data_IF_082889681971
#
_entry.id   IF_082889681971
#
_cell.length_a   1.000
_cell.length_b   1.000
_cell.length_c   1.000
_cell.angle_alpha   90.00
_cell.angle_beta   90.00
_cell.angle_gamma   90.00
#
_symmetry.space_group_name_H-M   'P 1'
#
loop_
_entity.id
_entity.type
_entity.pdbx_description
1 polymer ?
#
# COMPACT_ATOMS: atom_id res chain seq x y z
N UNK A 1 -6.42 0.79 0.92
CA UNK A 1 -5.94 1.64 0.01
C UNK A 1 -6.67 2.12 -1.45
N UNK A 2 -7.05 0.71 -2.16
CA UNK A 2 -7.64 0.69 -3.41
C UNK A 2 -9.03 0.65 -3.36
N UNK A 3 -9.65 1.09 -2.28
CA UNK A 3 -10.92 1.41 -1.68
C UNK A 3 -10.82 2.98 -2.17
N UNK A 4 -9.59 4.05 -2.10
CA UNK A 4 -10.11 5.06 -2.24
C UNK A 4 -9.61 5.35 -3.96
N UNK A 5 -9.34 4.40 -4.76
CA UNK A 5 -9.17 4.80 -6.23
C UNK A 5 -10.30 4.61 -7.07
N UNK A 6 -10.97 5.34 -8.45
CA UNK A 6 -11.88 4.77 -9.46
C UNK A 6 -11.72 3.51 -9.53
N UNK A 7 -12.83 2.70 -10.04
CA UNK A 7 -12.49 1.36 -10.73
C UNK A 7 -11.78 1.25 -11.94
N UNK A 8 -11.64 2.48 -12.45
CA UNK A 8 -11.18 2.79 -13.85
C UNK A 8 -10.03 2.65 -13.94
N UNK A 9 -9.22 2.82 -12.45
CA UNK A 9 -7.54 3.00 -12.06
C UNK A 9 -6.84 1.31 -12.82
N UNK A 10 -5.77 1.44 -13.39
CA UNK A 10 -5.00 -0.02 -13.25
C UNK A 10 -4.12 0.26 -11.70
N UNK A 11 -4.00 -1.22 -11.10
CA UNK A 11 -3.32 -1.10 -10.27
C UNK A 11 -2.10 -1.77 -10.40
N UNK A 12 -0.77 -1.53 -10.42
CA UNK A 12 0.76 -2.41 -10.56
C UNK A 12 1.24 -2.50 -9.35
N UNK A 13 1.10 -3.70 -8.92
CA UNK A 13 1.64 -4.33 -7.36
C UNK A 13 2.53 -5.06 -7.62
N UNK A 14 3.80 -4.69 -6.69
CA UNK A 14 4.55 -5.55 -6.53
C UNK A 14 4.52 -6.61 -5.51
N UNK A 15 4.89 -7.80 -5.98
CA UNK A 15 4.82 -8.39 -4.74
C UNK A 15 5.69 -9.63 -4.69
N UNK A 16 6.09 -9.95 -3.18
CA UNK A 16 7.47 -10.55 -2.90
C UNK A 16 6.65 -11.82 -2.43
N UNK A 17 7.20 -11.81 -1.06
CA UNK A 17 6.83 -12.88 0.40
C UNK A 17 5.35 -13.12 0.30
N UNK A 18 4.79 -13.76 -0.26
CA UNK A 18 3.35 -14.42 -0.08
C UNK A 18 2.67 -13.63 -0.87
N UNK A 19 3.48 -13.20 -2.13
CA UNK A 19 2.78 -12.66 -3.52
C UNK A 19 1.55 -13.37 -3.70
N UNK A 20 1.34 -14.89 -3.87
CA UNK A 20 -0.13 -15.61 -4.04
C UNK A 20 -1.09 -15.11 -3.63
N UNK A 21 -0.67 -14.98 -2.47
CA UNK A 21 -1.93 -14.39 -1.35
C UNK A 21 -2.37 -13.24 -1.35
N UNK A 22 -1.50 -11.98 -1.61
CA UNK A 22 -1.53 -11.00 -2.08
C UNK A 22 -2.55 -10.98 -3.45
N UNK A 23 -1.87 -11.72 -4.42
CA UNK A 23 -3.06 -11.53 -5.61
C UNK A 23 -4.69 -12.35 -5.47
N UNK A 24 -4.12 -13.46 -4.81
CA UNK A 24 -5.59 -14.24 -4.52
C UNK A 24 -6.56 -13.19 -3.70
N UNK A 25 -6.06 -12.42 -2.85
CA UNK A 25 -7.00 -11.55 -1.93
C UNK A 25 -7.54 -10.44 -2.86
N UNK A 26 -6.55 -9.76 -3.80
CA UNK A 26 -7.27 -8.85 -4.41
C UNK A 26 -7.74 -9.53 -5.29
N UNK A 27 -7.87 -10.30 -6.50
CA UNK A 27 -8.47 -10.84 -7.65
C UNK A 27 -10.51 -11.55 -6.98
N UNK A 28 -10.27 -11.89 -5.27
CA UNK A 28 -11.13 -12.00 -4.86
C UNK A 28 -12.19 -10.43 -4.45
N UNK A 29 -11.10 -10.27 -3.19
CA UNK A 29 -11.67 -8.34 -2.66
C UNK A 29 -12.63 -7.16 -3.73
N UNK A 30 -11.82 -7.59 -5.13
CA UNK A 30 -11.91 -6.59 -5.81
C UNK A 30 -12.03 -6.85 -7.29
N UNK A 31 -12.99 -7.66 -7.64
CA UNK A 31 -13.37 -8.61 -9.02
C UNK A 31 -13.39 -7.47 -10.42
N UNK A 32 -13.64 -6.69 -10.18
CA UNK A 32 -13.94 -5.32 -10.99
C UNK A 32 -12.46 -4.71 -11.36
N UNK A 33 -11.59 -4.62 -11.04
CA UNK A 33 -10.56 -3.62 -10.57
C UNK A 33 -9.36 -4.70 -12.16
N UNK A 34 -8.43 -3.80 -12.12
CA UNK A 34 -7.56 -4.40 -13.24
C UNK A 34 -5.96 -3.93 -12.38
N UNK A 35 -5.40 -5.70 -12.42
CA UNK A 35 -4.03 -5.66 -11.62
C UNK A 35 -3.41 -5.81 -12.58
N UNK A 36 -2.07 -5.69 -12.37
CA UNK A 36 -0.54 -5.70 -12.97
C UNK A 36 -0.01 -6.34 -11.51
N UNK A 37 0.51 -7.62 -11.54
CA UNK A 37 1.52 -7.88 -9.94
C UNK A 37 2.80 -8.00 -10.91
N UNK A 38 3.75 -7.47 -10.33
CA UNK A 38 5.14 -7.36 -10.73
C UNK A 38 5.79 -7.91 -9.69
N UNK A 39 6.75 -9.37 -10.11
CA UNK A 39 7.05 -10.24 -8.78
C UNK A 39 8.61 -9.27 -8.72
N UNK A 40 8.50 -9.41 -7.63
CA UNK A 40 10.02 -8.68 -6.65
C UNK A 40 10.92 -10.13 -6.20
N UNK A 41 11.76 -10.05 -7.10
CA UNK A 41 13.44 -10.96 -6.63
C UNK A 41 14.33 -10.56 -5.49
N UNK A 42 14.15 -9.60 -5.44
CA UNK A 42 15.16 -8.84 -3.90
C UNK A 42 13.92 -8.40 -2.69
N UNK A 43 13.47 -9.62 -2.13
CA UNK A 43 12.66 -9.26 -1.16
C UNK A 43 13.09 -8.81 0.37
N UNK A 44 13.97 -9.46 0.77
CA UNK A 44 15.39 -9.16 1.73
C UNK A 44 16.52 -8.86 1.40
N UNK A 45 17.12 -7.91 2.32
CA UNK A 45 18.75 -7.55 1.98
C UNK A 45 18.75 -6.75 2.04
N UNK A 46 19.97 -6.42 1.54
CA UNK A 46 20.58 -4.87 1.44
C UNK A 46 20.09 -4.59 0.07
N UNK A 47 19.83 -3.51 0.23
CA UNK A 47 18.75 -2.56 -0.87
C UNK A 47 17.73 -3.07 -1.36
N UNK A 48 17.09 -4.25 -0.56
CA UNK A 48 15.63 -4.27 -0.80
C UNK A 48 14.87 -2.84 -0.08
N UNK A 49 13.88 -2.35 -0.65
CA UNK A 49 13.33 -1.22 0.35
C UNK A 49 11.70 -0.83 -1.46
N UNK A 50 11.24 0.06 -0.73
CA UNK A 50 10.21 0.59 -1.51
C UNK A 50 10.67 1.12 -2.58
N UNK A 51 11.89 1.72 -2.97
CA UNK A 51 12.80 2.70 -4.02
C UNK A 51 12.91 1.56 -5.09
N UNK A 52 13.62 0.27 -4.74
CA UNK A 52 13.98 -0.77 -5.75
C UNK A 52 12.71 -1.42 -6.35
N UNK A 53 11.46 -1.59 -5.34
CA UNK A 53 10.29 -2.29 -5.66
C UNK A 53 9.34 -1.47 -6.74
N UNK A 54 9.58 -0.06 -6.91
CA UNK A 54 9.16 1.15 -7.61
C UNK A 54 9.68 0.41 -8.90
N UNK A 55 11.31 0.90 -9.01
CA UNK A 55 11.63 0.18 -10.44
C UNK A 55 11.55 -1.12 -11.21
N UNK A 56 11.23 -2.17 -10.06
CA UNK A 56 11.10 -2.81 -10.85
C UNK A 56 9.28 -2.97 -11.77
N UNK A 57 9.06 -1.92 -10.92
CA UNK A 57 7.30 -1.54 -12.05
C UNK A 57 7.09 -0.21 -12.71
N UNK A 58 8.70 0.27 -13.00
CA UNK A 58 9.17 1.26 -13.59
C UNK A 58 8.42 1.22 -15.20
N UNK A 59 8.47 0.29 -15.80
CA UNK A 59 8.48 -0.39 -17.14
C UNK A 59 6.42 0.00 -17.68
N UNK A 60 6.12 -0.63 -16.34
CA UNK A 60 4.21 0.12 -16.38
C UNK A 60 3.78 1.50 -16.21
N UNK A 61 5.03 2.10 -15.98
CA UNK A 61 4.11 3.34 -14.84
C UNK A 61 4.94 4.38 -15.90
N UNK A 62 4.47 4.69 -17.12
CA UNK A 62 5.56 5.97 -17.62
C UNK A 62 4.03 6.57 -17.89
N UNK A 63 3.67 7.10 -17.15
CA UNK A 63 2.31 8.23 -17.51
C UNK A 63 2.55 8.66 -15.85
N UNK A 64 2.03 10.13 -15.67
CA UNK A 64 1.26 10.41 -14.53
C UNK A 64 0.80 8.90 -13.48
N UNK A 65 1.05 8.62 -12.07
CA UNK A 65 0.74 8.18 -11.22
C UNK A 65 0.72 8.28 -9.95
N UNK A 66 0.27 7.34 -9.10
CA UNK A 66 0.36 7.44 -7.42
C UNK A 66 1.10 6.29 -7.17
N UNK A 67 1.90 6.54 -5.82
CA UNK A 67 2.43 5.51 -5.54
C UNK A 67 1.63 5.45 -3.92
N UNK A 68 1.78 4.02 -3.38
CA UNK A 68 1.37 3.42 -2.13
C UNK A 68 2.03 2.65 -1.68
N UNK A 69 2.76 2.85 -0.47
CA UNK A 69 3.39 1.78 0.44
C UNK A 69 2.48 1.14 0.99
N UNK A 70 2.37 -0.17 1.27
CA UNK A 70 1.33 -1.15 1.70
C UNK A 70 0.95 -1.11 3.27
N UNK A 71 1.91 -0.49 4.03
CA UNK A 71 1.45 0.13 5.15
C UNK A 71 0.57 1.32 5.62
N UNK A 72 0.22 2.17 4.43
CA UNK A 72 -0.23 4.06 3.97
C UNK A 72 -1.78 3.50 4.22
N UNK A 73 -2.46 3.72 5.63
CA UNK A 73 -3.57 4.02 5.14
C UNK A 73 -4.06 5.41 5.92
N UNK A 74 -5.24 5.59 4.99
CA UNK A 74 -5.31 7.35 4.84
C UNK A 74 -7.26 7.81 5.13
N UNK A 75 -7.52 8.48 6.27
CA UNK A 75 -8.86 8.55 6.48
C UNK A 75 -9.49 10.11 5.96
N UNK A 76 -8.66 10.22 4.70
CA UNK A 76 -8.50 11.44 4.26
C UNK A 76 -9.11 10.99 2.54
N UNK A 77 -10.08 11.98 1.89
CA UNK A 77 -10.18 11.94 0.14
C UNK A 77 -8.56 11.98 -0.64
N UNK A 78 -8.73 10.97 -1.48
CA UNK A 78 -7.52 10.98 -1.97
C UNK A 78 -6.82 12.56 -2.67
N UNK A 79 -6.05 12.80 -2.59
CA UNK A 79 -5.73 14.08 -3.25
C UNK A 79 -5.57 14.00 -5.16
N UNK A 80 -5.95 15.09 -6.00
CA UNK A 80 -6.27 14.68 -7.30
C UNK A 80 -4.67 15.20 -8.05
N UNK A 81 -4.50 14.36 -8.83
CA UNK A 81 -2.67 13.90 -9.21
C UNK A 81 -3.02 15.15 -10.62
N UNK A 82 -2.45 16.21 -9.60
CA UNK A 82 -2.40 17.83 -10.53
C UNK A 82 -0.83 18.12 -10.82
N UNK A 83 -0.17 17.98 -10.56
CA UNK A 83 0.86 18.05 -10.22
C UNK A 83 1.63 16.91 -9.22
N UNK A 84 3.33 17.44 -8.91
CA UNK A 84 3.99 16.16 -7.79
C UNK A 84 3.75 16.70 -6.03
N UNK A 85 3.00 15.42 -5.45
CA UNK A 85 3.17 15.76 -4.51
C UNK A 85 3.41 14.57 -3.40
N UNK A 86 3.37 14.94 -2.06
CA UNK A 86 3.70 13.54 -0.82
C UNK A 86 2.53 14.07 0.11
N UNK A 87 1.91 12.98 0.47
CA UNK A 87 1.55 12.73 2.02
C UNK A 87 2.32 13.02 2.69
N UNK A 88 1.85 13.92 3.50
CA UNK A 88 2.73 13.78 4.95
C UNK A 88 1.73 13.93 6.12
N UNK A 89 2.23 13.66 6.97
CA UNK A 89 1.89 13.83 8.47
C UNK A 89 2.21 14.43 9.79
N UNK A 90 1.92 15.12 10.43
CA UNK A 90 3.25 15.41 11.92
C UNK A 90 3.66 14.37 12.68
N UNK A 91 5.25 13.92 13.14
CA UNK A 91 5.51 13.24 13.59
C UNK A 91 6.32 13.89 14.81
N UNK A 92 5.97 13.48 16.35
CA UNK A 92 6.68 13.40 17.11
C UNK A 92 8.38 12.35 16.89
N UNK A 93 8.20 11.66 16.45
CA UNK A 93 9.52 10.54 16.12
C UNK A 93 9.76 10.41 15.08
N UNK A 94 10.99 11.65 14.59
CA UNK A 94 11.25 11.73 13.36
C UNK A 94 12.26 10.77 12.74
N UNK A 95 13.07 10.10 13.66
CA UNK A 95 13.74 8.80 13.92
C UNK A 95 13.06 7.92 12.87
N UNK A 96 12.17 7.67 13.14
CA UNK A 96 11.58 6.69 12.64
C UNK A 96 11.20 6.52 11.22
N UNK A 97 10.74 7.33 10.78
CA UNK A 97 10.53 8.13 9.28
C UNK A 97 11.18 8.76 8.07
N UNK A 98 11.05 8.86 6.99
CA UNK A 98 11.93 9.55 5.83
C UNK A 98 10.46 11.10 6.43
N UNK A 99 11.33 12.32 6.43
CA UNK A 99 10.71 13.49 7.03
C UNK A 99 11.05 14.34 5.68
N UNK A 100 10.36 15.38 5.94
CA UNK A 100 10.00 16.72 4.96
C UNK A 100 10.65 18.49 5.78
N UNK A 101 10.90 19.00 5.49
CA UNK A 101 11.04 20.84 5.99
C UNK A 101 10.16 21.22 4.98
N UNK A 102 9.09 22.30 5.32
CA UNK A 102 8.56 22.90 4.24
C UNK A 102 8.84 24.34 4.58
N UNK A 103 8.34 24.90 3.09
CA UNK A 103 8.43 26.86 3.06
C UNK A 103 7.15 26.51 2.30
N UNK A 104 5.93 26.71 3.11
CA UNK A 104 4.76 27.09 3.04
C UNK A 104 4.03 25.55 2.79
N UNK A 105 3.48 25.40 1.22
CA UNK A 105 3.68 23.96 0.44
C UNK A 105 4.13 23.39 -0.08
N UNK A 106 5.54 23.73 -0.27
CA UNK A 106 6.56 23.50 -0.87
C UNK A 106 7.25 22.84 -0.21
N UNK A 107 7.83 21.52 -0.17
CA UNK A 107 9.04 20.47 0.42
C UNK A 107 10.13 21.10 0.12
N UNK A 108 11.12 21.25 0.71
CA UNK A 108 12.57 22.17 0.38
C UNK A 108 13.32 21.30 0.94
N UNK A 109 13.28 20.08 1.49
CA UNK A 109 14.31 19.39 1.91
C UNK A 109 13.48 18.02 2.40
N UNK A 110 14.53 17.09 2.18
CA UNK A 110 14.42 15.59 3.14
C UNK A 110 15.55 15.06 3.54
N UNK A 111 14.98 14.28 4.55
CA UNK A 111 15.73 13.87 5.23
C UNK A 111 15.42 11.73 5.50
N UNK A 112 16.56 10.74 5.27
CA UNK A 112 15.91 9.53 5.59
C UNK A 112 15.79 9.11 6.97
N UNK A 113 15.24 8.32 6.88
CA UNK A 113 15.00 7.23 8.44
C UNK A 113 16.44 7.20 9.33
N UNK A 114 16.29 7.43 10.71
CA UNK A 114 17.56 7.28 11.32
C UNK A 114 18.32 8.48 11.38
N UNK A 115 18.05 9.45 10.89
CA UNK A 115 18.46 10.98 10.89
C UNK A 115 18.13 11.68 12.13
N UNK A 116 18.76 12.58 11.96
CA UNK A 116 17.95 14.06 13.35
C UNK A 116 16.72 14.51 11.93
N UNK A 117 15.64 14.36 11.56
CA UNK A 117 14.41 14.44 10.55
C UNK A 117 13.98 15.79 11.09
N UNK A 118 12.95 15.98 10.65
CA UNK A 118 12.35 16.99 10.51
C UNK A 118 10.43 16.89 11.23
N UNK A 119 10.00 17.57 11.31
CA UNK A 119 8.47 17.46 12.10
C UNK A 119 7.46 17.00 11.24
N UNK A 120 7.61 16.78 10.17
CA UNK A 120 6.68 16.09 8.87
C UNK A 120 7.20 14.63 8.16
N UNK A 121 6.68 13.73 9.02
CA UNK A 121 6.96 12.30 8.24
C UNK A 121 5.52 12.18 6.74
N UNK A 122 6.83 11.72 5.89
CA UNK A 122 6.45 11.29 4.56
C UNK A 122 5.66 10.08 4.95
N UNK A 123 3.97 9.93 4.60
CA UNK A 123 3.51 8.58 4.91
C UNK A 123 3.83 7.93 4.32
N UNK A 124 4.12 7.53 3.16
CA UNK A 124 4.05 6.74 2.10
C UNK A 124 3.12 6.41 0.42
N UNK A 125 3.15 7.73 0.60
CA UNK A 125 1.91 8.29 -0.47
C UNK A 125 2.57 9.42 -0.96
N UNK A 126 2.02 9.49 -2.23
CA UNK A 126 2.27 10.31 -3.40
C UNK A 126 1.86 10.14 -4.61
N UNK A 127 1.52 11.16 -5.15
CA UNK A 127 1.23 11.34 -6.63
C UNK A 127 2.46 12.20 -7.66
N UNK A 128 2.70 11.48 -8.74
CA UNK A 128 3.77 12.05 -9.34
C UNK A 128 3.51 11.98 -10.70
N UNK A 129 3.32 13.27 -11.05
CA UNK A 129 3.00 13.97 -12.50
C UNK A 129 4.24 14.12 -13.57
N UNK A 130 5.22 14.45 -12.73
CA UNK A 130 6.42 14.61 -13.78
C UNK A 130 7.40 13.21 -13.75
N UNK A 131 6.71 11.88 -14.03
CA UNK A 131 7.27 10.62 -14.16
C UNK A 131 8.67 10.57 -14.41
N UNK A 132 9.03 11.26 -16.03
CA UNK A 132 10.29 10.92 -16.42
C UNK A 132 11.14 11.27 -15.59
N UNK A 133 11.04 12.39 -14.46
CA UNK A 133 12.16 13.13 -13.67
C UNK A 133 12.11 12.45 -12.76
N UNK A 134 10.67 11.72 -12.10
CA UNK A 134 11.28 10.40 -11.08
C UNK A 134 12.16 9.41 -11.31
N UNK A 135 11.58 8.69 -12.52
CA UNK A 135 12.57 7.89 -12.66
C UNK A 135 14.02 8.03 -12.74
N UNK A 136 14.31 9.12 -13.07
CA UNK A 136 16.22 9.54 -13.71
C UNK A 136 16.47 9.71 -12.12
N UNK A 137 15.39 10.61 -11.49
CA UNK A 137 15.97 10.42 -9.90
C UNK A 137 16.06 9.48 -9.01
N UNK A 138 15.58 8.70 -8.91
CA UNK A 138 15.52 6.91 -8.63
C UNK A 138 16.63 6.35 -9.26
N UNK A 139 16.47 6.35 -10.55
CA UNK A 139 17.62 5.24 -10.55
C UNK A 139 19.14 5.72 -10.26
N UNK A 140 19.34 7.33 -10.24
CA UNK A 140 20.59 8.07 -10.08
C UNK A 140 21.00 7.88 -8.55
N UNK A 141 19.64 7.87 -7.66
CA UNK A 141 20.49 7.91 -6.18
C UNK A 141 19.90 7.25 -5.22
N UNK A 142 19.42 6.10 -5.96
CA UNK A 142 18.72 5.05 -5.10
C UNK A 142 19.54 4.51 -3.99
N UNK A 143 19.23 4.82 -2.73
CA UNK A 143 20.23 4.58 -1.71
C UNK A 143 19.68 3.63 -0.61
N UNK A 144 20.49 2.13 -0.13
CA UNK A 144 19.71 0.92 0.42
C UNK A 144 18.46 0.99 0.10
N UNK A 145 17.69 1.11 -1.51
CA UNK A 145 16.52 0.59 -1.90
C UNK A 145 15.49 1.89 -1.39
N UNK A 146 15.89 3.14 -0.92
CA UNK A 146 14.79 3.63 -0.10
C UNK A 146 14.10 4.37 -1.48
N UNK A 147 13.16 5.08 -1.17
CA UNK A 147 12.64 5.97 -2.52
C UNK A 147 12.32 7.66 -2.53
N UNK A 148 13.27 7.88 -1.30
CA UNK A 148 12.59 9.53 -0.97
C UNK A 148 13.60 10.11 -2.05
N UNK A 149 14.92 9.67 -2.71
CA UNK A 149 16.25 10.08 -3.11
C UNK A 149 15.06 10.57 -4.37
N UNK A 150 14.02 9.78 -5.05
CA UNK A 150 13.20 10.10 -5.96
C UNK A 150 12.53 11.77 -6.28
N UNK A 151 12.09 12.13 -4.98
CA UNK A 151 11.57 13.30 -4.90
C UNK A 151 12.42 14.32 -4.57
N UNK A 152 13.76 14.38 -5.24
CA UNK A 152 14.51 15.39 -4.93
C UNK A 152 14.97 15.85 -6.29
N UNK A 153 13.82 17.01 -6.77
CA UNK A 153 13.55 17.20 -8.31
C UNK A 153 14.77 18.29 -8.30
N UNK A 154 15.58 18.12 -9.83
CA UNK A 154 16.74 19.01 -10.29
C UNK A 154 15.49 20.93 -10.00
N UNK A 155 16.79 21.67 -9.74
CA UNK A 155 16.40 23.06 -9.44
C UNK A 155 15.58 23.46 -10.69
N UNK A 156 15.76 23.45 -11.95
CA UNK A 156 14.79 23.52 -13.12
C UNK A 156 13.63 23.06 -12.98
N UNK A 157 13.08 21.89 -12.40
CA UNK A 157 11.80 21.17 -12.18
C UNK A 157 11.06 22.15 -10.70
N UNK A 158 9.57 22.24 -10.97
CA UNK A 158 9.05 22.18 -9.89
C UNK A 158 8.90 21.67 -8.64
N UNK A 159 9.32 21.88 -7.57
CA UNK A 159 9.45 20.94 -6.03
C UNK A 159 8.27 20.26 -5.85
N UNK A 160 8.10 19.03 -5.24
CA UNK A 160 7.01 18.34 -4.69
C UNK A 160 6.32 19.40 -3.82
N UNK A 161 4.79 18.92 -3.89
CA UNK A 161 4.05 20.02 -2.72
C UNK A 161 3.36 19.37 -1.39
N UNK A 162 3.43 19.25 -0.71
CA UNK A 162 2.44 19.29 0.85
C UNK A 162 1.43 19.26 0.74
N UNK A 163 0.75 17.48 0.94
CA UNK A 163 -0.59 17.18 0.98
C UNK A 163 -0.46 16.79 2.51
N UNK A 164 -0.71 17.25 3.39
CA UNK A 164 -1.72 17.15 4.88
C UNK A 164 -2.77 16.02 4.69
N UNK A 165 -2.40 14.95 5.06
CA UNK A 165 -3.43 13.78 5.10
C UNK A 165 -3.31 13.28 6.33
N UNK A 166 -4.88 12.60 7.00
CA UNK A 166 -5.31 11.95 8.38
C UNK A 166 -4.67 10.65 7.74
N UNK A 167 -3.72 10.32 8.51
CA UNK A 167 -2.60 8.62 8.09
C UNK A 167 -2.95 8.30 9.62
N UNK A 168 -3.13 7.10 8.98
CA UNK A 168 -3.29 5.84 10.18
C UNK A 168 -1.97 4.49 10.00
N UNK A 169 -1.07 4.79 10.70
CA UNK A 169 0.04 3.83 10.33
C UNK A 169 -0.25 2.68 10.90
N UNK A 170 0.66 1.57 10.02
CA UNK A 170 -0.09 0.14 10.28
C UNK A 170 1.57 -0.25 10.36
N UNK A 171 2.54 0.05 10.32
CA UNK A 171 4.22 -0.40 9.84
C UNK A 171 4.49 -0.99 11.17
N UNK A 172 3.97 -1.18 12.38
CA UNK A 172 4.83 -1.90 13.78
C UNK A 172 3.63 -2.25 14.58
N UNK A 173 3.25 -3.05 14.99
CA UNK A 173 2.38 -3.81 16.18
C UNK A 173 1.76 -2.80 17.00
N UNK A 174 2.34 -1.96 17.47
CA UNK A 174 1.33 -0.99 18.49
C UNK A 174 0.71 0.26 17.69
N UNK A 175 1.04 0.75 16.65
CA UNK A 175 0.63 1.84 15.52
C UNK A 175 -0.58 0.58 14.93
N UNK A 176 -0.20 -0.61 14.64
CA UNK A 176 -1.54 -1.26 13.74
C UNK A 176 -2.93 -1.46 14.94
N UNK A 177 -2.17 -1.96 16.01
CA UNK A 177 -3.03 -1.72 17.12
C UNK A 177 -4.03 -0.76 17.96
N UNK A 178 -3.60 0.58 17.39
CA UNK A 178 -3.90 1.81 17.56
C UNK A 178 -5.03 2.19 16.69
N UNK A 179 -4.60 2.14 15.31
CA UNK A 179 -5.46 2.05 14.00
C UNK A 179 -6.33 1.11 13.99
N UNK A 180 -6.18 -0.21 14.84
CA UNK A 180 -7.37 -1.19 14.43
C UNK A 180 -8.34 -0.36 16.08
N UNK A 181 -8.17 -0.11 16.92
CA UNK A 181 -8.93 0.58 17.95
C UNK A 181 -9.27 1.72 17.39
N UNK A 182 -8.95 2.47 16.62
CA UNK A 182 -9.38 3.69 16.01
C UNK A 182 -10.69 2.97 15.36
N UNK A 183 -10.49 2.10 14.26
CA UNK A 183 -11.70 1.59 13.48
C UNK A 183 -12.21 0.59 13.80
N UNK A 184 -12.41 0.26 15.30
CA UNK A 184 -13.64 -0.78 15.78
C UNK A 184 -14.61 -0.37 16.04
N UNK A 185 -14.56 1.13 15.45
CA UNK A 185 -16.56 1.45 15.27
C UNK A 185 -17.05 0.79 14.04
N UNK A 186 -16.06 0.54 13.21
CA UNK A 186 -16.54 -0.56 11.73
C UNK A 186 -15.05 -1.60 11.68
N UNK A 187 -16.60 -2.63 11.98
CA UNK A 187 -16.17 -3.81 11.80
C UNK A 187 -15.27 -3.99 10.69
N UNK A 188 -13.94 -4.02 10.35
CA UNK A 188 -13.01 -4.43 9.21
C UNK A 188 -12.70 -6.14 9.30
N UNK A 189 -12.78 -6.48 10.27
CA UNK A 189 -12.15 -8.10 10.37
C UNK A 189 -13.25 -8.79 11.61
N UNK A 190 -13.63 -10.06 11.19
CA UNK A 190 -14.07 -10.22 12.45
C UNK A 190 -12.71 -12.21 12.23
N UNK A 191 -12.18 -11.37 13.93
CA UNK A 191 -10.92 -12.47 14.18
C UNK A 191 -11.42 -13.40 14.91
N UNK A 192 -11.84 -14.66 14.75
CA UNK A 192 -12.31 -15.88 15.38
C UNK A 192 -11.15 -16.58 16.60
N UNK A 193 -9.94 -16.62 15.64
CA UNK A 193 -8.71 -17.40 16.80
C UNK A 193 -6.90 -16.55 15.60
N UNK A 194 -6.32 -16.81 15.88
CA UNK A 194 -5.06 -16.59 15.64
C UNK A 194 -5.17 -17.14 14.28
N UNK A 195 -5.92 -18.27 13.63
CA UNK A 195 -5.85 -19.08 12.65
C UNK A 195 -7.38 -18.36 11.41
N UNK A 196 -7.39 -17.85 12.00
CA UNK A 196 -8.88 -17.28 10.60
C UNK A 196 -8.94 -16.01 11.15
N UNK A 197 -8.96 -15.35 9.62
CA UNK A 197 -9.28 -13.68 9.66
C UNK A 197 -10.65 -13.89 8.58
N UNK A 198 -11.50 -12.82 9.04
CA UNK A 198 -12.87 -13.16 8.25
C UNK A 198 -12.60 -11.10 7.68
N UNK A 199 -12.94 -10.87 6.23
CA UNK A 199 -12.75 -9.60 5.80
C UNK A 199 -14.19 -9.52 4.91
N UNK A 200 -14.61 -8.37 5.55
CA UNK A 200 -15.56 -7.80 4.74
C UNK A 200 -15.77 -6.65 3.81
N UNK A 201 -15.46 -7.10 2.57
CA UNK A 201 -15.40 -6.16 1.56
C UNK A 201 -16.92 -5.50 0.56
N UNK A 202 -17.86 -4.48 1.20
CA UNK A 202 -18.62 -4.42 0.24
C UNK A 202 -19.44 -5.61 0.87
N UNK A 203 -20.44 -6.51 -0.26
CA UNK A 203 -21.65 -7.33 0.37
C UNK A 203 -20.46 -8.66 0.50
N UNK A 204 -19.21 -8.73 0.06
CA UNK A 204 -18.45 -9.97 -0.15
C UNK A 204 -17.70 -10.09 1.55
N UNK A 205 -18.22 -11.67 1.89
CA UNK A 205 -17.39 -11.50 3.42
C UNK A 205 -15.88 -12.72 2.60
N UNK A 206 -14.67 -12.31 2.35
CA UNK A 206 -13.82 -13.04 2.45
C UNK A 206 -12.68 -13.60 3.55
N UNK A 207 -12.61 -15.04 3.69
CA UNK A 207 -12.00 -15.45 5.15
C UNK A 207 -10.98 -16.34 4.77
N UNK A 208 -10.07 -15.70 5.65
CA UNK A 208 -8.54 -16.35 5.10
C UNK A 208 -8.30 -17.30 5.92
N UNK A 209 -7.41 -18.45 5.63
CA UNK A 209 -7.08 -19.63 6.61
C UNK A 209 -5.33 -19.99 5.87
N UNK A 210 -4.69 -20.25 6.53
CA UNK A 210 -3.36 -20.78 6.08
C UNK A 210 -3.55 -22.11 6.53
N UNK A 211 -4.30 -22.49 7.34
CA UNK A 211 -4.39 -24.09 7.45
C UNK A 211 -5.16 -24.77 6.20
N UNK A 212 -4.56 -25.23 5.28
CA UNK A 212 -5.32 -26.37 4.23
C UNK A 212 -6.07 -27.05 4.59
N UNK A 213 -5.84 -28.22 5.72
CA UNK A 213 -7.17 -29.12 6.47
C UNK A 213 -8.32 -28.60 6.62
N UNK A 214 -8.65 -26.94 7.33
CA UNK A 214 -9.35 -26.19 7.22
C UNK A 214 -10.12 -25.73 6.33
N UNK A 215 -9.50 -25.63 5.11
CA UNK A 215 -9.92 -24.75 3.92
C UNK A 215 -10.92 -26.04 3.37
N UNK A 216 -10.14 -26.76 2.88
CA UNK A 216 -10.50 -28.13 2.29
C UNK A 216 -11.87 -28.82 2.77
N UNK A 217 -11.71 -28.90 3.84
CA UNK A 217 -13.21 -29.40 4.84
C UNK A 217 -14.47 -28.49 4.75
N UNK A 218 -13.93 -27.01 4.67
CA UNK A 218 -15.15 -25.64 4.11
C UNK A 218 -15.72 -26.14 2.72
N UNK A 219 -14.74 -26.40 2.43
CA UNK A 219 -14.43 -26.47 0.59
C UNK A 219 -15.85 -27.63 0.18
N UNK A 220 -15.63 -28.54 1.16
CA UNK A 220 -16.27 -30.10 1.16
C UNK A 220 -17.92 -29.63 1.11
N UNK A 221 -17.21 -29.41 2.58
CA UNK A 221 -18.76 -28.57 3.56
C UNK A 221 -20.02 -27.62 2.63
N UNK A 222 -19.28 -26.86 2.09
CA UNK A 222 -20.13 -26.03 1.09
C UNK A 222 -20.45 -26.56 -0.28
N UNK A 223 -19.82 -27.69 -0.58
CA UNK A 223 -20.11 -28.49 -1.82
C UNK A 223 -21.61 -28.78 -1.36
N UNK A 224 -21.00 -30.23 -0.16
CA UNK A 224 -22.54 -30.93 0.44
C UNK A 224 -24.17 -30.19 0.42
N UNK A 225 -23.54 -28.55 1.15
CA UNK A 225 -24.37 -27.87 1.14
C UNK A 225 -25.04 -27.24 0.23
N UNK A 226 -24.78 -27.46 -0.82
CA UNK A 226 -25.67 -27.44 -2.42
C UNK A 226 -25.93 -25.51 -2.40
N UNK A 227 -27.25 -25.62 -2.66
CA UNK A 227 -28.41 -24.09 -2.94
C UNK A 227 -28.33 -23.45 -1.70
N UNK A 228 -27.61 -24.02 -0.90
CA UNK A 228 -28.09 -23.32 0.87
C UNK A 228 -26.53 -22.37 1.57
N UNK A 229 -26.03 -22.49 0.20
CA UNK A 229 -24.40 -21.50 0.02
C UNK A 229 -24.56 -20.69 -1.24
N UNK A 230 -24.39 -19.06 -1.01
CA UNK A 230 -23.91 -18.35 -1.84
C UNK A 230 -23.33 -18.47 -3.61
N UNK A 231 -24.51 -18.16 -4.63
CA UNK A 231 -24.27 -18.68 -5.75
C UNK A 231 -22.68 -18.23 -6.34
N UNK A 232 -22.35 -16.93 -5.68
CA UNK A 232 -20.80 -16.31 -5.77
C UNK A 232 -19.98 -17.22 -4.87
N UNK A 233 -20.40 -18.20 -4.43
CA UNK A 233 -19.27 -19.11 -3.76
C UNK A 233 -18.06 -19.31 -4.65
N UNK A 234 -16.49 -18.65 -4.16
CA UNK A 234 -15.41 -18.89 -4.58
C UNK A 234 -14.23 -19.20 -3.67
N UNK A 235 -13.48 -19.87 -4.22
CA UNK A 235 -12.24 -20.17 -3.03
C UNK A 235 -10.57 -20.54 -3.84
N UNK A 236 -9.82 -20.26 -3.04
CA UNK A 236 -8.33 -20.42 -3.54
C UNK A 236 -7.88 -21.45 -2.82
N UNK A 237 -6.57 -21.26 -2.87
CA UNK A 237 -5.69 -21.87 -2.33
C UNK A 237 -5.45 -21.39 -0.67
N UNK A 238 -6.09 -20.08 -0.54
CA UNK A 238 -5.77 -19.71 1.16
C UNK A 238 -7.17 -19.06 1.14
N UNK A 239 -8.26 -18.51 0.33
CA UNK A 239 -8.90 -17.87 0.69
C UNK A 239 -10.73 -18.90 0.51
N UNK A 240 -11.76 -17.96 0.97
CA UNK A 240 -13.56 -18.25 0.64
C UNK A 240 -13.66 -16.93 0.73
N UNK A 241 -15.01 -16.88 -0.47
CA UNK A 241 -15.48 -15.81 -0.77
C UNK A 241 -17.04 -16.26 -0.70
#
# INVERSE_FOLDING_TARGET
>A
IIDKFPKEYEFIIAIGYKGDSVREYCELAFPTHKFTFVEIDNVDGYASGPGYSALQCKSYLQRPFYIATCDCLIDSPMPHLDGNWLGIHPTSYPEKYSTVQLSGNDIIRYSNKNENGYDMAFIGLAGIWDYGVFWEQLEDNIVEGEIVSAFKTPSNYPTFKAKKLKWLDTGNLDDLNKTKEYLNDKPLSLQKDNSEITYKEGNTFIKFTPNKSVLDNRIIRAKELGGKIPDNFKYTNNFIS
#
